data_IF_024080321819
#
_entry.id   IF_024080321819
#
_cell.length_a   1.000
_cell.length_b   1.000
_cell.length_c   1.000
_cell.angle_alpha   90.00
_cell.angle_beta   90.00
_cell.angle_gamma   90.00
#
_symmetry.space_group_name_H-M   'P 1'
#
loop_
_entity.id
_entity.type
_entity.pdbx_description
1 polymer ?
#
# COMPACT_ATOMS: atom_id res chain seq x y z
N UNK A 1 11.29 23.52 7.67
CA UNK A 1 11.09 22.21 7.58
C UNK A 1 12.11 21.56 9.28
N UNK A 2 11.42 20.85 10.19
CA UNK A 2 12.50 20.38 11.12
C UNK A 2 13.22 19.64 10.70
N UNK A 3 14.44 19.14 10.57
CA UNK A 3 15.74 18.20 10.39
C UNK A 3 15.24 16.66 10.44
N UNK A 4 14.20 16.37 11.42
CA UNK A 4 13.31 15.46 11.87
C UNK A 4 12.82 14.76 10.60
N UNK A 5 11.80 15.63 10.03
CA UNK A 5 11.30 15.57 8.87
C UNK A 5 11.72 15.13 7.27
N UNK A 6 13.25 15.76 7.39
CA UNK A 6 13.89 15.72 6.47
C UNK A 6 14.45 14.38 6.39
N UNK A 7 15.63 13.81 7.83
CA UNK A 7 16.15 12.65 8.28
C UNK A 7 14.98 11.36 7.71
N UNK A 8 13.21 11.57 8.19
CA UNK A 8 12.52 10.67 8.22
C UNK A 8 12.64 10.10 6.49
N UNK A 9 12.16 11.64 5.61
CA UNK A 9 12.17 11.57 4.06
C UNK A 9 13.27 10.56 3.51
N UNK A 10 14.61 11.31 4.15
CA UNK A 10 15.66 10.34 3.15
C UNK A 10 15.92 9.21 3.91
N UNK A 11 15.73 8.77 4.86
CA UNK A 11 15.56 7.00 5.56
C UNK A 11 14.79 6.55 4.54
N UNK A 12 13.40 6.80 3.96
CA UNK A 12 12.74 6.23 3.22
C UNK A 12 13.19 6.00 1.75
N UNK A 13 13.72 6.88 1.38
CA UNK A 13 14.32 7.26 -0.26
C UNK A 13 15.54 5.93 -0.57
N UNK A 14 15.94 5.62 0.59
CA UNK A 14 16.59 4.71 0.84
C UNK A 14 15.95 3.24 1.44
N UNK A 15 15.20 3.06 1.71
CA UNK A 15 14.59 1.81 2.15
C UNK A 15 13.81 1.56 0.91
N UNK A 16 14.57 1.81 -0.23
CA UNK A 16 13.50 0.38 -1.70
C UNK A 16 13.25 -0.57 -1.43
N UNK A 17 12.70 -1.19 -0.73
CA UNK A 17 12.13 -2.33 -0.97
C UNK A 17 11.59 -2.68 -2.36
N UNK A 18 12.17 -3.03 -3.42
CA UNK A 18 10.88 -3.83 -4.53
C UNK A 18 10.14 -4.29 -4.19
N UNK A 19 8.48 -3.12 -4.47
CA UNK A 19 7.27 -3.84 -5.13
C UNK A 19 6.75 -3.72 -3.36
N UNK A 20 7.01 -2.82 -2.32
CA UNK A 20 6.25 -2.31 -1.57
C UNK A 20 6.41 -0.61 -1.19
N UNK A 21 6.88 -0.06 -2.01
CA UNK A 21 7.16 1.56 -1.82
C UNK A 21 5.03 1.76 -2.27
N UNK A 22 4.47 2.66 -0.89
CA UNK A 22 4.32 3.09 -0.88
C UNK A 22 4.34 4.00 -1.70
N UNK A 23 3.74 4.82 -2.53
CA UNK A 23 3.86 5.98 -3.77
C UNK A 23 3.65 7.40 -3.01
N UNK A 24 5.02 7.23 -1.85
CA UNK A 24 5.26 8.47 -1.41
C UNK A 24 5.07 9.93 -2.42
N UNK A 25 5.34 9.85 -3.78
CA UNK A 25 4.67 10.79 -4.47
C UNK A 25 3.81 11.44 -4.74
N UNK A 26 2.27 10.58 -4.50
CA UNK A 26 1.13 10.67 -4.15
C UNK A 26 1.04 11.39 -2.64
N UNK A 27 1.61 10.86 -1.76
CA UNK A 27 1.13 11.73 -0.45
C UNK A 27 1.56 13.18 -0.60
N UNK A 28 2.93 13.58 -1.11
CA UNK A 28 3.21 14.95 -1.39
C UNK A 28 2.45 15.65 -2.46
N UNK A 29 1.44 15.01 -3.30
CA UNK A 29 0.34 15.92 -3.89
C UNK A 29 -1.24 16.15 -3.29
N UNK A 30 -1.28 15.38 -2.34
CA UNK A 30 -2.39 15.11 -1.26
C UNK A 30 -2.50 16.26 -0.59
N UNK A 31 -3.48 16.99 -0.05
CA UNK A 31 -3.82 18.20 0.76
C UNK A 31 -4.35 17.06 1.65
N UNK A 32 -4.52 17.98 3.12
CA UNK A 32 -5.01 17.49 4.39
C UNK A 32 -6.55 16.37 4.23
N UNK A 33 -7.05 17.03 4.06
CA UNK A 33 -8.84 16.00 3.77
C UNK A 33 -8.23 14.87 2.66
N UNK A 34 -7.78 15.05 1.70
CA UNK A 34 -7.41 14.15 0.79
C UNK A 34 -6.52 13.09 1.28
N UNK A 35 -5.47 13.46 2.10
CA UNK A 35 -4.61 12.60 2.86
C UNK A 35 -5.05 11.39 3.88
N UNK A 36 -6.71 11.93 4.63
CA UNK A 36 -6.98 11.58 5.93
C UNK A 36 -7.93 10.22 4.85
N UNK A 37 -8.43 10.85 3.62
CA UNK A 37 -9.75 9.96 2.86
C UNK A 37 -9.05 9.00 2.31
N UNK A 38 -7.71 9.05 1.85
CA UNK A 38 -6.57 7.72 1.40
C UNK A 38 -6.22 7.08 2.10
N UNK A 39 -5.77 7.57 3.55
CA UNK A 39 -5.58 6.45 4.69
C UNK A 39 -6.80 5.97 5.20
N UNK A 40 -7.94 6.37 5.29
CA UNK A 40 -8.93 5.78 5.36
C UNK A 40 -9.62 4.34 4.69
N UNK A 41 -9.19 5.06 3.42
CA UNK A 41 -9.19 3.87 2.14
C UNK A 41 -9.00 2.90 2.48
N UNK A 42 -7.46 2.81 2.07
CA UNK A 42 -6.56 2.18 2.85
C UNK A 42 -6.89 1.37 3.94
N UNK A 43 -7.28 1.98 4.92
CA UNK A 43 -7.49 1.04 6.16
C UNK A 43 -8.48 0.47 5.73
N UNK A 44 -9.87 0.38 4.94
CA UNK A 44 -10.65 -0.10 4.44
C UNK A 44 -10.57 -1.67 4.17
N UNK A 45 -9.37 -1.13 2.84
CA UNK A 45 -8.79 -2.18 2.14
C UNK A 45 -8.23 -3.83 2.87
N UNK A 46 -7.54 -2.99 4.40
CA UNK A 46 -6.26 -3.77 4.93
C UNK A 46 -6.99 -4.38 5.97
N UNK A 47 -8.17 -4.01 6.45
CA UNK A 47 -9.29 -4.51 7.67
C UNK A 47 -10.33 -5.63 6.97
N UNK A 48 -10.39 -5.36 5.12
CA UNK A 48 -11.78 -6.13 4.80
C UNK A 48 -12.06 -7.66 5.32
N UNK A 49 -11.16 -8.27 5.29
CA UNK A 49 -11.40 -9.73 4.89
C UNK A 49 -10.99 -10.19 6.84
N UNK A 50 -10.93 -9.48 7.60
CA UNK A 50 -10.80 -9.59 9.24
C UNK A 50 -9.64 -10.11 9.51
N UNK A 51 -8.65 -9.89 9.06
CA UNK A 51 -7.30 -10.14 9.21
C UNK A 51 -5.93 -8.69 9.03
N UNK A 52 -5.31 -9.10 9.45
CA UNK A 52 -4.07 -8.00 9.16
C UNK A 52 -2.89 -8.97 9.29
N UNK A 53 -2.31 -9.04 7.63
CA UNK A 53 -1.31 -10.39 6.90
C UNK A 53 0.53 -8.22 7.59
N UNK A 54 1.38 -9.64 7.82
CA UNK A 54 2.94 -8.79 8.04
C UNK A 54 2.67 -7.70 7.02
N UNK A 55 2.87 -7.81 6.02
CA UNK A 55 2.85 -6.69 4.90
C UNK A 55 1.77 -5.46 4.75
N UNK A 56 0.63 -6.06 5.33
CA UNK A 56 -0.22 -4.70 5.77
C UNK A 56 -0.19 -4.02 6.58
N UNK A 57 0.58 -4.61 7.55
CA UNK A 57 0.90 -4.13 8.79
C UNK A 57 1.84 -3.25 8.63
N UNK A 58 2.82 -3.37 7.69
CA UNK A 58 3.58 -2.79 7.25
C UNK A 58 3.71 -1.51 6.85
N UNK A 59 2.50 -1.41 5.88
CA UNK A 59 1.92 -0.37 5.10
C UNK A 59 1.18 0.47 5.91
N UNK A 60 0.44 0.00 6.71
CA UNK A 60 -0.32 0.59 7.60
C UNK A 60 0.39 1.57 8.64
N UNK A 61 1.63 1.40 9.20
CA UNK A 61 2.20 1.57 9.56
C UNK A 61 3.29 2.75 8.70
N UNK A 62 3.61 2.54 7.55
CA UNK A 62 3.87 3.76 6.47
C UNK A 62 3.06 4.52 6.56
N UNK A 63 1.78 4.30 6.05
CA UNK A 63 0.76 5.53 5.96
C UNK A 63 0.49 6.08 7.11
N UNK A 64 0.34 5.75 8.26
CA UNK A 64 -0.06 6.39 9.48
C UNK A 64 0.59 7.52 9.95
N UNK A 65 1.93 7.87 9.62
CA UNK A 65 2.81 8.88 9.51
C UNK A 65 2.72 10.12 8.43
N UNK A 66 1.73 10.34 7.76
CA UNK A 66 1.08 10.89 7.09
C UNK A 66 -0.06 11.52 7.75
N UNK A 67 -0.81 10.99 8.86
CA UNK A 67 -1.56 11.62 9.86
C UNK A 67 -0.64 12.88 10.79
N UNK A 68 -1.35 13.84 10.12
CA UNK A 68 -0.09 15.31 11.36
C UNK A 68 -1.23 15.58 12.62
N UNK A 69 -2.49 15.01 12.82
CA UNK A 69 -3.39 15.41 14.06
C UNK A 69 -3.61 14.13 14.60
N UNK A 70 -3.21 14.10 16.01
CA UNK A 70 -3.23 13.19 16.76
C UNK A 70 -4.76 12.50 17.13
N UNK A 71 -5.56 13.48 17.35
CA UNK A 71 -7.11 13.01 17.08
C UNK A 71 -7.87 12.14 16.11
N UNK A 72 -7.04 12.16 14.88
CA UNK A 72 -7.06 11.11 13.69
C UNK A 72 -6.53 10.23 13.81
N UNK A 73 -5.36 9.99 14.57
CA UNK A 73 -4.50 9.03 14.21
C UNK A 73 -5.31 8.33 15.53
N UNK A 74 -5.92 8.83 16.87
CA UNK A 74 -6.20 7.78 17.83
C UNK A 74 -7.78 7.28 17.51
N UNK A 75 -8.16 7.82 16.79
CA UNK A 75 -9.49 7.60 15.80
C UNK A 75 -8.98 6.42 14.71
N UNK A 76 -8.07 6.72 14.12
CA UNK A 76 -7.62 5.84 12.94
C UNK A 76 -7.17 4.18 13.98
N UNK A 77 -6.39 4.26 14.96
CA UNK A 77 -6.01 3.18 15.62
C UNK A 77 -7.01 2.42 16.05
N UNK A 78 -8.07 3.14 16.58
CA UNK A 78 -9.19 2.49 17.67
C UNK A 78 -10.51 1.81 15.86
N UNK A 79 -10.57 2.49 15.01
CA UNK A 79 -11.47 1.55 14.41
C UNK A 79 -10.70 0.11 13.77
N UNK A 80 -9.50 0.49 13.49
CA UNK A 80 -8.39 -0.65 13.16
C UNK A 80 -8.71 -1.28 13.96
N UNK A 81 -8.55 -1.42 15.18
CA UNK A 81 -8.27 -2.35 16.17
C UNK A 81 -9.88 -2.92 16.55
N UNK A 82 -11.18 -2.35 16.22
CA UNK A 82 -12.33 -3.00 16.34
C UNK A 82 -12.53 -3.57 14.98
N UNK A 83 -11.60 -3.53 14.10
CA UNK A 83 -11.98 -3.81 12.49
C UNK A 83 -13.58 -3.10 11.77
N UNK A 84 -13.75 -2.16 12.26
CA UNK A 84 -14.70 -1.16 11.90
C UNK A 84 -14.15 -0.39 10.70
N UNK A 85 -15.00 -0.74 9.57
CA UNK A 85 -14.45 0.38 8.39
C UNK A 85 -15.12 1.98 8.56
N UNK A 86 -14.29 2.42 8.06
CA UNK A 86 -14.35 3.67 7.31
C UNK A 86 -15.44 4.38 6.87
N UNK A 87 -16.35 5.00 7.32
CA UNK A 87 -17.29 6.11 5.93
C UNK A 87 -16.97 6.73 4.77
N UNK A 88 -16.55 6.74 4.02
CA UNK A 88 -15.94 7.51 2.47
C UNK A 88 -17.20 7.98 1.52
N UNK A 89 -16.77 9.69 2.18
CA UNK A 89 -17.88 10.59 1.17
C UNK A 89 -16.85 10.58 -0.28
N UNK A 90 -17.70 11.20 -1.56
CA UNK A 90 -17.12 11.83 -2.44
C UNK A 90 -15.91 12.10 -2.45
N UNK A 91 -14.91 11.96 -3.21
CA UNK A 91 -13.55 12.70 -2.70
C UNK A 91 -13.55 13.65 -4.60
N UNK A 92 -13.46 15.06 -4.09
CA UNK A 92 -13.41 15.96 -5.27
C UNK A 92 -11.98 16.12 -5.59
N UNK A 93 -11.86 15.34 -6.90
CA UNK A 93 -9.59 15.63 -6.97
C UNK A 93 -9.78 15.34 -8.73
N UNK A 94 -8.76 15.97 -9.55
CA UNK A 94 -8.60 15.76 -10.52
C UNK A 94 -8.73 14.18 -11.09
N UNK A 95 -8.55 13.89 -12.06
CA UNK A 95 -8.99 12.50 -12.62
C UNK A 95 -7.26 11.86 -12.51
N UNK A 96 -6.26 12.57 -13.00
CA UNK A 96 -4.61 12.48 -12.70
C UNK A 96 -4.31 11.55 -11.54
N UNK A 97 -5.19 11.96 -10.53
CA UNK A 97 -4.69 11.88 -9.11
C UNK A 97 -6.22 11.17 -8.61
N UNK A 98 -7.28 11.10 -9.00
CA UNK A 98 -8.19 9.87 -9.01
C UNK A 98 -7.55 8.67 -9.67
N UNK A 99 -7.00 8.63 -10.05
CA UNK A 99 -6.55 7.52 -10.79
C UNK A 99 -5.26 6.68 -10.31
N UNK A 100 -4.36 7.86 -9.72
CA UNK A 100 -3.08 7.23 -8.69
C UNK A 100 -3.63 6.88 -7.17
N UNK A 101 -4.50 7.44 -6.60
CA UNK A 101 -4.90 6.79 -5.48
C UNK A 101 -5.48 5.43 -5.76
N UNK A 102 -7.22 5.27 -6.89
CA UNK A 102 -7.33 3.97 -7.26
C UNK A 102 -6.19 2.99 -7.34
N UNK A 103 -4.85 3.09 -7.85
CA UNK A 103 -3.76 2.63 -8.39
C UNK A 103 -3.22 2.23 -6.73
N UNK A 104 -2.95 3.38 -5.93
CA UNK A 104 -2.08 2.95 -4.42
C UNK A 104 -3.13 1.82 -4.12
N UNK A 105 -4.61 2.20 -3.98
CA UNK A 105 -5.52 1.05 -3.14
C UNK A 105 -5.29 -0.34 -3.85
N UNK A 106 -5.29 -0.41 -4.93
CA UNK A 106 -5.25 -1.62 -5.70
C UNK A 106 -3.75 -2.27 -5.36
N UNK A 107 -2.75 -1.58 -4.75
CA UNK A 107 -1.81 -2.04 -4.79
C UNK A 107 -1.38 -2.70 -3.28
N UNK A 108 -2.27 -2.26 -2.94
CA UNK A 108 -2.21 -2.31 -1.12
C UNK A 108 -3.03 -3.54 -1.22
N UNK A 109 -4.56 -4.03 -1.92
CA UNK A 109 -5.21 -5.08 -1.63
C UNK A 109 -4.15 -6.34 -2.53
N UNK A 110 -2.92 -6.18 -3.26
CA UNK A 110 -1.87 -7.02 -3.78
C UNK A 110 -0.76 -7.22 -2.92
N UNK A 111 -0.57 -6.90 -1.65
CA UNK A 111 0.49 -7.02 -0.73
C UNK A 111 0.49 -8.61 -0.10
N UNK A 112 -0.41 -9.15 -0.10
CA UNK A 112 -0.62 -10.54 0.56
C UNK A 112 -0.10 -11.40 -0.78
N UNK A 113 -0.38 -10.64 -2.37
CA UNK A 113 -0.48 -11.59 -3.24
C UNK A 113 -1.09 -11.75 -3.81
N UNK A 114 -2.73 -11.97 -3.42
CA UNK A 114 -3.84 -12.02 -4.62
C UNK A 114 -4.63 -10.74 -3.59
N UNK A 115 -5.44 -10.35 -3.92
CA UNK A 115 -6.82 -9.43 -3.57
C UNK A 115 -7.88 -10.77 -3.36
N UNK A 116 -8.45 -10.57 -2.08
CA UNK A 116 -9.71 -11.49 -1.50
C UNK A 116 -10.66 -10.83 -2.07
N UNK A 117 -11.82 -11.63 -2.20
CA UNK A 117 -12.86 -11.29 -2.55
C UNK A 117 -13.82 -10.10 -1.90
N UNK A 118 -13.35 -9.85 -0.19
CA UNK A 118 -13.96 -8.82 0.64
C UNK A 118 -13.10 -7.44 -0.17
N UNK A 119 -11.80 -7.82 -0.20
CA UNK A 119 -11.28 -6.59 -0.50
C UNK A 119 -11.76 -6.11 -1.90
N UNK A 120 -11.85 -7.12 -3.09
CA UNK A 120 -12.37 -6.92 -4.02
C UNK A 120 -13.84 -6.32 -4.12
N UNK A 121 -14.78 -6.10 -3.08
CA UNK A 121 -15.81 -5.56 -3.02
C UNK A 121 -16.06 -3.96 -3.01
N UNK A 122 -14.81 -3.37 -2.30
CA UNK A 122 -14.42 -2.12 -2.25
C UNK A 122 -14.43 -1.48 -3.34
N UNK A 123 -13.76 -1.96 -4.39
CA UNK A 123 -13.42 -1.50 -5.71
C UNK A 123 -13.80 -0.57 -6.47
N UNK A 124 -15.39 -1.11 -6.18
CA UNK A 124 -16.64 0.06 -7.21
C UNK A 124 -16.99 0.92 -6.50
N UNK A 125 -17.35 0.60 -5.12
CA UNK A 125 -17.21 1.96 -4.33
C UNK A 125 -16.47 2.67 -4.41
N UNK A 126 -14.92 2.57 -4.51
CA UNK A 126 -14.04 3.31 -4.63
C UNK A 126 -14.00 4.31 -6.20
N UNK A 127 -14.26 3.21 -7.13
CA UNK A 127 -14.11 3.87 -8.13
C UNK A 127 -15.66 5.08 -8.49
N UNK A 128 -16.85 4.90 -7.86
CA UNK A 128 -17.50 5.79 -7.76
C UNK A 128 -17.49 6.91 -7.08
N UNK A 129 -16.69 6.64 -5.97
CA UNK A 129 -16.39 8.02 -5.30
C UNK A 129 -15.32 9.05 -5.45
N UNK A 130 -14.19 8.46 -6.13
CA UNK A 130 -13.13 9.07 -7.09
C UNK A 130 -13.71 9.40 -8.67
N UNK A 131 -15.19 9.34 -8.77
CA UNK A 131 -15.45 9.30 -10.36
C UNK A 131 -14.61 9.05 -11.42
N UNK A 132 -14.71 7.79 -11.37
CA UNK A 132 -13.49 6.91 -12.52
C UNK A 132 -14.27 6.36 -13.35
N UNK A 133 -14.25 6.23 -14.19
CA UNK A 133 -14.62 4.66 -15.55
C UNK A 133 -14.56 3.37 -14.69
N UNK A 134 -15.46 2.61 -15.16
CA UNK A 134 -15.30 1.56 -14.84
C UNK A 134 -14.37 1.01 -15.82
N UNK A 135 -14.02 1.03 -17.20
CA UNK A 135 -13.32 0.29 -18.03
C UNK A 135 -11.92 0.47 -17.56
N UNK A 136 -12.13 1.59 -17.23
CA UNK A 136 -10.61 1.84 -16.96
C UNK A 136 -9.95 1.71 -15.88
N UNK A 137 -10.85 1.31 -14.35
CA UNK A 137 -10.35 0.96 -13.27
C UNK A 137 -9.81 -0.91 -12.92
N UNK A 138 -10.67 -1.28 -14.52
CA UNK A 138 -10.28 -2.49 -14.46
C UNK A 138 -8.91 -2.46 -14.94
N UNK A 139 -8.49 -1.84 -15.68
CA UNK A 139 -6.76 -1.69 -16.14
C UNK A 139 -6.13 -1.26 -15.35
N UNK A 140 -6.35 -0.43 -14.37
CA UNK A 140 -5.69 -0.23 -12.92
C UNK A 140 -5.13 -0.97 -12.30
N UNK A 141 -6.57 -2.06 -12.10
CA UNK A 141 -6.32 -3.69 -11.25
C UNK A 141 -5.63 -4.26 -11.68
N UNK A 142 -5.66 -4.49 -12.93
CA UNK A 142 -5.12 -5.44 -14.28
C UNK A 142 -3.23 -4.78 -14.23
N UNK A 143 -2.99 -3.77 -13.91
CA UNK A 143 -1.29 -3.38 -13.66
C UNK A 143 -1.21 -2.96 -12.53
N UNK A 144 -1.70 -3.15 -11.46
CA UNK A 144 -1.44 -3.40 -10.15
C UNK A 144 -0.89 -5.25 -9.70
N UNK A 145 -2.26 -5.48 -10.49
CA UNK A 145 -2.00 -7.30 -10.47
C UNK A 145 -0.61 -7.55 -11.29
N UNK A 146 -0.63 -7.33 -12.04
CA UNK A 146 0.81 -7.65 -12.84
C UNK A 146 1.75 -7.12 -11.78
N UNK A 147 2.26 -5.47 -11.35
CA UNK A 147 3.46 -5.60 -10.51
C UNK A 147 3.45 -6.23 -9.62
N UNK A 148 2.41 -7.04 -8.90
CA UNK A 148 2.58 -7.73 -7.90
C UNK A 148 3.08 -9.24 -8.16
N UNK A 149 2.82 -9.62 -9.39
CA UNK A 149 3.33 -10.78 -9.73
C UNK A 149 4.89 -10.54 -10.08
N UNK A 150 5.45 -9.69 -10.66
CA UNK A 150 6.82 -9.36 -11.03
C UNK A 150 7.83 -8.92 -9.65
N UNK A 151 7.08 -8.54 -8.62
CA UNK A 151 7.36 -8.60 -7.66
C UNK A 151 7.77 -9.70 -6.71
N UNK A 152 6.60 -10.50 -7.11
CA UNK A 152 7.11 -11.96 -6.40
C UNK A 152 7.87 -12.79 -6.92
N UNK A 153 8.04 -12.87 -8.37
CA UNK A 153 9.00 -13.43 -9.13
C UNK A 153 10.46 -12.76 -8.93
N UNK A 154 10.36 -11.98 -9.07
CA UNK A 154 11.70 -11.19 -8.42
C UNK A 154 12.90 -11.37 -6.73
N UNK A 155 11.73 -11.60 -5.82
CA UNK A 155 11.64 -11.68 -4.51
C UNK A 155 12.37 -13.41 -4.18
N UNK A 156 11.70 -14.02 -5.24
CA UNK A 156 11.69 -15.89 -5.09
C UNK A 156 12.92 -15.84 -5.91
N UNK A 157 13.51 -14.96 -7.12
CA UNK A 157 14.98 -14.87 -7.58
C UNK A 157 15.93 -14.87 -7.28
N UNK A 158 15.94 -13.30 -6.30
CA UNK A 158 16.25 -13.41 -5.15
C UNK A 158 16.85 -14.49 -4.11
N UNK A 159 15.75 -15.17 -3.77
CA UNK A 159 15.97 -16.05 -2.46
C UNK A 159 16.77 -17.56 -2.91
N UNK A 160 16.72 -17.88 -4.65
CA UNK A 160 17.22 -18.57 -4.68
C UNK A 160 18.80 -18.78 -5.22
N UNK A 161 19.19 -17.36 -5.70
CA UNK A 161 20.70 -17.13 -5.62
C UNK A 161 21.10 -16.99 -3.97
N UNK A 162 20.53 -16.63 -3.06
CA UNK A 162 20.96 -16.44 -2.26
C UNK A 162 21.35 -18.16 -1.18
N UNK A 163 20.57 -19.24 -1.93
CA UNK A 163 20.80 -20.18 -1.84
C UNK A 163 21.63 -21.10 -1.86
N UNK A 164 21.50 -21.05 -3.49
CA UNK A 164 23.02 -20.93 -4.16
C UNK A 164 24.41 -20.81 -3.78
N UNK A 165 24.28 -19.66 -3.12
CA UNK A 165 25.42 -18.91 -2.46
C UNK A 165 26.14 -19.44 -1.65
N UNK A 166 25.18 -19.86 -0.51
CA UNK A 166 25.14 -20.40 0.45
C UNK A 166 25.77 -21.83 0.38
N UNK A 167 25.47 -22.55 -0.71
CA UNK A 167 25.43 -23.87 -0.50
C UNK A 167 27.26 -23.94 -0.93
N UNK A 168 27.29 -23.04 -1.77
CA UNK A 168 28.65 -23.02 -3.13
C UNK A 168 29.66 -22.94 -1.62
N UNK A 169 29.62 -21.86 -0.46
CA UNK A 169 30.21 -21.46 0.78
C UNK A 169 30.33 -22.64 1.98
N UNK A 170 29.39 -23.69 1.89
CA UNK A 170 29.65 -24.73 2.84
C UNK A 170 29.85 -26.00 2.33
N UNK A 171 30.18 -26.27 1.07
CA UNK A 171 31.03 -27.12 0.43
C UNK A 171 32.20 -27.22 1.27
N UNK A 172 32.78 -28.42 1.65
CA UNK A 172 34.19 -28.29 2.23
C UNK A 172 35.31 -28.83 0.85
N UNK A 173 35.86 -27.77 0.73
CA UNK A 173 37.21 -28.08 -0.06
C UNK A 173 37.65 -29.30 0.42
N UNK A 174 37.73 -30.22 -0.06
CA UNK A 174 38.42 -31.04 0.19
C UNK A 174 39.92 -31.23 -0.68
N UNK A 175 40.84 -30.90 0.52
CA UNK A 175 42.33 -31.11 0.54
C UNK A 175 42.76 -32.08 0.22
#
# INVERSE_FOLDING_TARGET
MSDQKFEKILKRIYTITLGREINQSLFLKLNEEQTNWVIQAAANVIIADGKIDSGEFEVMQDIIQYLDNDTQLMQFIDSVRKMEEFPLEELNVGQNLASDIYFFLANIAYVGGLMTQEEAKLFPNFARLLKLDTSYCKSIIQWAQKQSELNQKWIKEQNDLHQQRQKLNSSPVER
#
